data_IF_696108260763
#
_entry.id   IF_696108260763
#
_cell.length_a   1.000
_cell.length_b   1.000
_cell.length_c   1.000
_cell.angle_alpha   90.00
_cell.angle_beta   90.00
_cell.angle_gamma   90.00
#
_symmetry.space_group_name_H-M   'P 1'
#
loop_
_entity.id
_entity.type
_entity.pdbx_description
1 polymer ?
#
# COMPACT_ATOMS: atom_id res chain seq x y z
N UNK A 1 10.70 17.08 18.89
CA UNK A 1 9.08 16.74 17.81
C UNK A 1 7.91 17.81 17.58
N UNK A 2 8.08 18.25 16.24
CA UNK A 2 6.85 19.62 15.86
C UNK A 2 5.27 18.63 15.54
N UNK A 3 4.60 18.23 16.32
CA UNK A 3 3.70 17.20 16.12
C UNK A 3 2.37 18.15 15.17
N UNK A 4 2.55 19.68 14.69
CA UNK A 4 1.68 20.20 14.01
C UNK A 4 2.17 19.88 12.19
N UNK A 5 3.44 19.48 11.97
CA UNK A 5 3.58 18.99 10.76
C UNK A 5 3.25 17.70 10.48
N UNK A 6 2.73 16.32 11.58
CA UNK A 6 2.57 14.89 11.89
C UNK A 6 1.14 15.38 11.06
N UNK A 7 0.14 16.65 12.19
CA UNK A 7 -1.10 16.80 12.20
C UNK A 7 -1.92 17.28 10.60
N UNK A 8 -0.72 18.05 10.24
CA UNK A 8 -0.85 18.56 8.77
C UNK A 8 -0.26 17.50 7.68
N UNK A 9 0.29 16.75 7.61
CA UNK A 9 0.54 15.67 7.03
C UNK A 9 -0.61 14.55 6.93
N UNK A 10 -1.25 13.78 8.07
CA UNK A 10 -2.73 13.57 8.34
C UNK A 10 -3.64 13.37 7.83
N UNK A 11 -3.65 15.47 7.84
CA UNK A 11 -4.74 15.47 7.18
C UNK A 11 -5.02 15.48 5.74
N UNK A 12 -4.09 16.10 5.13
CA UNK A 12 -3.82 15.85 3.46
C UNK A 12 -3.27 14.89 2.83
N UNK A 13 -3.04 13.33 3.54
CA UNK A 13 -2.61 12.18 3.13
C UNK A 13 -3.79 11.58 3.24
N UNK A 14 -4.48 11.65 4.11
CA UNK A 14 -5.95 11.13 4.82
C UNK A 14 -6.96 11.78 3.53
N UNK A 15 -6.95 13.16 3.07
CA UNK A 15 -7.55 13.52 1.82
C UNK A 15 -7.15 12.88 0.47
N UNK A 16 -6.05 13.03 0.39
CA UNK A 16 -5.77 12.29 -0.99
C UNK A 16 -5.81 11.08 -1.11
N UNK A 17 -5.54 10.31 0.08
CA UNK A 17 -6.33 8.85 -0.04
C UNK A 17 -8.02 8.36 -0.10
N UNK A 18 -8.47 9.43 0.27
CA UNK A 18 -10.45 9.46 0.17
C UNK A 18 -10.23 9.16 -1.27
N UNK A 19 -9.58 10.59 -2.38
CA UNK A 19 -10.10 11.17 -3.64
C UNK A 19 -8.83 10.04 -4.51
N UNK A 20 -7.91 9.18 -4.34
CA UNK A 20 -7.48 8.08 -4.96
C UNK A 20 -8.16 6.82 -5.03
N UNK A 21 -9.15 6.42 -3.45
CA UNK A 21 -10.15 5.51 -3.28
C UNK A 21 -10.98 5.70 -4.17
N UNK A 22 -11.37 6.83 -3.99
CA UNK A 22 -13.00 7.67 -5.08
C UNK A 22 -12.54 6.68 -6.40
N UNK A 23 -11.47 7.43 -7.50
CA UNK A 23 -11.04 7.47 -8.54
C UNK A 23 -10.88 6.04 -8.96
N UNK A 24 -10.51 5.21 -7.99
CA UNK A 24 -10.37 3.92 -8.30
C UNK A 24 -11.42 2.88 -7.97
N UNK A 25 -12.37 3.74 -7.05
CA UNK A 25 -13.28 2.42 -7.04
C UNK A 25 -14.26 2.61 -8.15
N UNK A 26 -14.52 4.03 -9.25
CA UNK A 26 -15.27 4.24 -9.67
C UNK A 26 -14.96 3.32 -11.00
N UNK A 27 -13.53 3.30 -11.16
CA UNK A 27 -12.85 2.56 -12.81
C UNK A 27 -12.93 1.01 -12.09
N UNK A 28 -12.88 0.56 -11.30
CA UNK A 28 -13.13 -0.82 -10.71
C UNK A 28 -14.51 -1.42 -11.03
N UNK A 29 -15.64 -0.37 -10.45
CA UNK A 29 -17.03 -0.56 -11.08
C UNK A 29 -17.49 -0.61 -12.38
N UNK A 30 -16.52 0.06 -13.60
CA UNK A 30 -16.99 0.35 -14.61
C UNK A 30 -17.22 -0.86 -15.61
N UNK A 31 -18.17 -0.96 -16.45
CA UNK A 31 -18.89 -2.48 -16.43
C UNK A 31 -17.97 -3.04 -17.59
N UNK A 32 -17.05 -2.62 -18.06
CA UNK A 32 -15.83 -2.84 -18.77
C UNK A 32 -14.54 -2.92 -18.28
N UNK A 33 -14.57 -2.63 -16.77
CA UNK A 33 -13.25 -2.56 -16.20
C UNK A 33 -12.46 -4.29 -16.51
N UNK A 34 -11.25 -4.25 -16.33
CA UNK A 34 -10.24 -5.23 -16.09
C UNK A 34 -10.32 -6.12 -14.67
N UNK A 35 -10.60 -5.54 -13.96
CA UNK A 35 -10.81 -5.92 -12.51
C UNK A 35 -11.71 -6.83 -12.32
N UNK A 36 -13.12 -6.80 -13.28
CA UNK A 36 -14.34 -7.53 -13.71
C UNK A 36 -13.87 -8.41 -14.13
N UNK A 37 -12.96 -8.47 -14.99
CA UNK A 37 -12.76 -10.11 -16.02
C UNK A 37 -11.52 -10.39 -15.20
N UNK A 38 -10.67 -9.55 -14.38
CA UNK A 38 -9.20 -10.30 -13.72
C UNK A 38 -9.71 -10.78 -12.38
N UNK A 39 -10.77 -10.21 -11.77
CA UNK A 39 -10.92 -10.56 -10.34
C UNK A 39 -12.38 -10.78 -9.74
N UNK A 40 -13.48 -11.11 -10.79
CA UNK A 40 -15.04 -11.09 -10.33
C UNK A 40 -15.04 -11.72 -9.56
N UNK A 41 -14.63 -12.28 -8.47
CA UNK A 41 -15.24 -12.42 -7.34
C UNK A 41 -14.71 -11.36 -6.17
N UNK A 42 -13.49 -10.72 -5.86
CA UNK A 42 -13.40 -9.24 -5.45
C UNK A 42 -14.26 -8.18 -6.23
N UNK A 43 -14.95 -8.28 -7.00
CA UNK A 43 -15.47 -7.13 -7.67
C UNK A 43 -17.22 -7.46 -6.88
N UNK A 44 -17.36 -8.68 -6.94
CA UNK A 44 -18.81 -9.02 -6.53
C UNK A 44 -18.37 -8.64 -5.27
N UNK A 45 -18.11 -8.53 -4.09
CA UNK A 45 -17.38 -8.47 -2.74
C UNK A 45 -17.43 -7.02 -2.43
N UNK A 46 -17.00 -6.16 -3.43
CA UNK A 46 -16.89 -4.93 -3.26
C UNK A 46 -18.48 -4.37 -3.54
N UNK A 47 -18.71 -4.95 -4.28
CA UNK A 47 -20.59 -4.28 -4.48
C UNK A 47 -21.53 -4.92 -3.69
N UNK A 48 -21.36 -5.89 -2.61
CA UNK A 48 -22.31 -6.57 -1.88
C UNK A 48 -21.98 -5.54 -0.95
N UNK A 49 -20.49 -5.01 -0.29
CA UNK A 49 -20.02 -4.02 0.63
C UNK A 49 -20.72 -3.10 0.83
N UNK A 50 -20.71 -2.38 -0.61
CA UNK A 50 -21.21 -1.18 -0.88
C UNK A 50 -22.72 -0.96 -0.85
N UNK A 51 -23.79 -2.22 -1.70
CA UNK A 51 -24.74 -2.60 -0.75
C UNK A 51 -25.54 -2.87 0.51
N UNK A 52 -24.55 -2.90 1.69
CA UNK A 52 -24.69 -2.92 2.79
C UNK A 52 -24.19 -1.57 3.73
N UNK A 53 -23.30 -0.91 3.26
CA UNK A 53 -22.70 0.01 3.75
C UNK A 53 -22.63 1.75 3.33
N UNK A 54 -23.13 1.42 1.83
CA UNK A 54 -23.09 2.28 1.40
C UNK A 54 -21.42 2.69 0.80
N UNK A 55 -21.33 3.36 -0.34
CA UNK A 55 -19.95 3.85 -0.65
C UNK A 55 -19.44 4.77 -0.24
N UNK A 56 -19.77 5.49 0.27
CA UNK A 56 -18.88 6.31 1.00
C UNK A 56 -17.92 5.78 2.31
N UNK A 57 -19.10 5.17 2.79
CA UNK A 57 -18.22 4.32 3.81
C UNK A 57 -17.13 2.87 3.31
N UNK A 58 -17.57 2.44 2.39
CA UNK A 58 -16.11 1.89 1.88
C UNK A 58 -15.08 2.42 1.76
N UNK A 59 -15.08 3.70 0.89
CA UNK A 59 -13.99 4.64 0.45
C UNK A 59 -13.39 4.83 1.81
N UNK A 60 -13.80 5.01 3.19
CA UNK A 60 -13.84 5.63 4.51
C UNK A 60 -12.60 4.51 4.79
N UNK A 61 -13.25 3.42 4.65
CA UNK A 61 -12.56 2.48 5.09
C UNK A 61 -11.74 1.89 4.99
N UNK A 62 -11.24 1.98 3.07
CA UNK A 62 -10.60 1.43 2.71
C UNK A 62 -9.32 2.55 2.53
N UNK A 63 -9.71 3.51 2.03
CA UNK A 63 -8.54 4.70 3.00
C UNK A 63 -8.06 4.60 3.77
N UNK A 64 -8.73 4.66 4.99
CA UNK A 64 -8.16 4.48 6.51
C UNK A 64 -7.42 2.97 6.29
N UNK A 65 -7.90 2.05 6.25
CA UNK A 65 -7.22 0.75 6.41
C UNK A 65 -6.04 0.94 5.39
N UNK A 66 -5.23 1.61 4.02
CA UNK A 66 -4.10 1.49 3.12
C UNK A 66 -2.99 3.22 3.88
N UNK A 67 -3.86 3.78 4.15
CA UNK A 67 -3.36 4.94 4.96
C UNK A 67 -2.57 4.25 6.12
N UNK A 68 -3.25 3.46 7.16
CA UNK A 68 -2.95 3.35 8.39
C UNK A 68 -1.33 2.40 8.68
N UNK A 69 -1.63 1.08 7.29
CA UNK A 69 -0.71 -0.04 6.87
C UNK A 69 0.82 0.96 6.18
N UNK A 70 0.45 2.31 5.26
CA UNK A 70 1.93 2.94 5.31
C UNK A 70 2.08 3.57 6.08
N UNK A 71 1.75 4.13 7.05
CA UNK A 71 2.33 4.60 8.29
C UNK A 71 2.83 3.53 9.29
N UNK A 72 2.34 2.60 9.09
CA UNK A 72 2.55 0.69 9.83
C UNK A 72 4.01 0.22 9.58
N UNK A 73 4.14 0.23 8.14
CA UNK A 73 5.11 -0.10 7.17
C UNK A 73 6.50 1.10 7.35
N UNK A 74 6.14 1.99 7.35
CA UNK A 74 7.56 3.30 7.33
C UNK A 74 7.77 2.83 8.59
N UNK A 75 6.57 2.93 9.92
CA UNK A 75 7.30 3.18 10.98
C UNK A 75 8.16 1.92 11.52
N UNK A 76 7.68 0.40 10.57
CA UNK A 76 8.68 -0.49 11.15
C UNK A 76 9.94 -0.81 10.45
N UNK A 77 10.08 -0.06 8.91
CA UNK A 77 11.51 0.16 8.45
C UNK A 77 12.38 1.32 9.35
N UNK A 78 11.77 2.15 9.90
CA UNK A 78 12.66 2.85 10.35
C UNK A 78 13.19 2.92 12.23
N UNK A 79 12.33 1.42 12.33
CA UNK A 79 12.69 0.86 13.87
C UNK A 79 13.52 -0.69 13.37
N UNK A 80 13.49 -1.33 12.35
CA UNK A 80 14.46 -1.97 11.81
C UNK A 80 13.58 -3.92 11.92
N UNK A 81 12.20 -2.98 11.98
CA UNK A 81 11.65 -4.52 12.04
C UNK A 81 11.47 -5.15 10.74
N UNK A 82 11.28 -4.51 10.19
CA UNK A 82 11.37 -4.87 8.10
C UNK A 82 13.25 -5.23 8.49
N UNK A 83 13.37 -6.41 7.83
CA UNK A 83 14.59 -6.88 6.84
C UNK A 83 14.95 -6.08 5.95
N UNK A 84 14.36 -6.21 5.25
CA UNK A 84 14.34 -5.57 3.72
C UNK A 84 13.21 -4.55 4.16
N UNK A 85 13.25 -2.77 3.60
CA UNK A 85 12.41 -1.88 4.31
C UNK A 85 11.38 -1.81 3.08
N UNK A 86 10.02 -1.27 3.25
CA UNK A 86 8.95 -1.90 2.64
C UNK A 86 8.41 -0.63 1.96
N UNK A 87 8.64 0.75 2.58
CA UNK A 87 8.23 1.71 1.93
C UNK A 87 9.86 2.74 1.76
N UNK A 88 10.64 2.49 2.44
CA UNK A 88 11.69 2.97 2.66
C UNK A 88 12.63 2.71 1.56
N UNK A 89 13.99 3.80 1.17
CA UNK A 89 14.96 3.62 0.69
C UNK A 89 16.05 2.60 1.71
N UNK A 90 16.70 1.99 1.06
CA UNK A 90 18.34 1.41 1.46
C UNK A 90 18.87 2.59 2.53
N UNK A 91 18.96 3.29 1.36
CA UNK A 91 19.92 4.65 0.87
C UNK A 91 19.32 5.67 0.78
N UNK A 92 19.01 6.52 2.18
CA UNK A 92 18.11 7.98 1.86
C UNK A 92 18.43 9.29 0.56
N UNK A 93 19.33 8.94 0.00
CA UNK A 93 19.93 9.39 -1.33
C UNK A 93 18.94 9.12 -2.42
N UNK A 94 17.99 7.57 -2.22
CA UNK A 94 17.68 7.13 -2.98
C UNK A 94 15.86 7.08 -3.16
N UNK A 95 15.33 7.33 -4.11
CA UNK A 95 13.79 7.89 -3.92
C UNK A 95 12.82 6.17 -3.99
N UNK A 96 13.67 5.64 -4.53
CA UNK A 96 13.32 3.91 -4.42
C UNK A 96 13.27 2.95 -3.32
N UNK A 97 12.16 2.47 -2.93
CA UNK A 97 11.73 1.63 -1.79
C UNK A 97 12.95 0.87 -1.97
N UNK A 98 13.45 -0.21 -1.35
CA UNK A 98 14.00 -1.37 -1.07
C UNK A 98 13.61 -2.49 -1.54
N UNK A 99 12.57 -2.77 -0.90
CA UNK A 99 11.66 -3.80 -1.67
C UNK A 99 11.65 -3.59 -3.04
N UNK A 100 11.04 -2.63 -3.62
CA UNK A 100 11.37 -2.84 -5.13
C UNK A 100 12.55 -2.72 -5.97
N UNK A 101 13.62 -2.19 -5.09
CA UNK A 101 15.25 -2.23 -5.30
C UNK A 101 15.84 -3.70 -5.30
N UNK A 102 15.09 -4.61 -4.72
CA UNK A 102 15.53 -5.94 -4.34
C UNK A 102 14.86 -6.30 -5.25
N UNK A 103 13.85 -6.15 -5.37
CA UNK A 103 12.91 -7.37 -6.58
C UNK A 103 13.36 -7.30 -7.72
N UNK A 104 13.66 -6.19 -7.90
CA UNK A 104 14.58 -5.65 -9.42
C UNK A 104 16.21 -6.49 -9.80
N UNK A 105 16.80 -6.55 -9.16
CA UNK A 105 17.77 -7.73 -8.91
C UNK A 105 17.44 -9.07 -8.47
N UNK A 106 15.82 -9.48 -8.21
CA UNK A 106 15.42 -11.09 -8.24
C UNK A 106 15.29 -11.59 -7.10
N UNK A 107 15.60 -10.44 -6.29
CA UNK A 107 15.73 -11.13 -4.11
C UNK A 107 13.98 -10.64 -3.69
N UNK A 108 13.42 -12.22 -3.50
CA UNK A 108 11.85 -11.55 -2.99
C UNK A 108 12.04 -13.04 -1.97
N UNK A 109 11.69 -12.75 -1.13
CA UNK A 109 11.76 -13.78 -0.03
C UNK A 109 10.45 -14.43 0.08
N UNK A 110 10.84 -16.06 -0.01
CA UNK A 110 9.87 -17.02 -0.58
C UNK A 110 9.27 -17.11 0.43
N UNK A 111 9.43 -17.16 1.96
CA UNK A 111 8.50 -17.32 3.02
C UNK A 111 7.37 -16.29 3.19
N UNK A 112 7.77 -14.83 2.68
CA UNK A 112 7.17 -13.62 2.80
C UNK A 112 5.85 -13.77 1.88
N UNK A 113 6.16 -14.32 0.59
CA UNK A 113 5.60 -13.98 -0.64
C UNK A 113 4.85 -15.59 -1.59
N UNK A 114 3.90 -15.19 -1.73
CA UNK A 114 3.34 -16.94 -2.77
C UNK A 114 4.30 -16.94 -3.88
N UNK A 115 4.52 -17.86 -4.54
CA UNK A 115 5.40 -18.06 -5.20
C UNK A 115 4.78 -17.32 -7.03
N UNK A 116 3.23 -17.08 -7.02
CA UNK A 116 2.48 -16.51 -8.34
C UNK A 116 2.49 -15.34 -8.16
N UNK A 117 2.64 -14.66 -6.90
CA UNK A 117 3.00 -13.44 -6.87
C UNK A 117 4.46 -12.98 -7.21
N UNK A 118 5.97 -13.69 -6.77
CA UNK A 118 7.03 -13.95 -7.02
C UNK A 118 7.06 -14.05 -8.88
N UNK A 119 6.39 -14.59 -9.21
CA UNK A 119 6.37 -15.04 -10.71
C UNK A 119 5.62 -13.76 -11.35
N UNK A 120 4.52 -13.02 -11.04
CA UNK A 120 4.17 -12.02 -11.64
C UNK A 120 5.05 -10.69 -11.72
N UNK A 121 5.64 -10.71 -10.50
CA UNK A 121 6.47 -9.56 -10.21
C UNK A 121 7.83 -9.55 -11.24
N UNK A 122 8.40 -11.30 -11.23
CA UNK A 122 9.37 -11.50 -12.26
C UNK A 122 9.05 -11.14 -13.78
N UNK A 123 7.94 -11.34 -13.81
CA UNK A 123 7.47 -11.04 -15.23
C UNK A 123 7.01 -9.56 -16.11
N UNK A 124 6.71 -8.93 -14.75
CA UNK A 124 6.10 -7.48 -14.60
C UNK A 124 7.78 -6.65 -15.11
N UNK A 125 8.72 -7.34 -14.45
CA UNK A 125 9.92 -6.44 -14.11
C UNK A 125 11.04 -6.81 -14.91
N UNK A 126 10.88 -7.90 -15.41
CA UNK A 126 11.86 -8.49 -16.92
C UNK A 126 10.73 -8.02 -18.43
N UNK A 127 9.38 -7.73 -18.08
CA UNK A 127 9.41 -7.12 -19.30
C UNK A 127 8.05 -8.05 -20.24
N UNK A 128 8.58 -9.35 -19.80
CA UNK A 128 7.48 -10.24 -19.83
C UNK A 128 6.07 -10.63 -19.90
N UNK A 129 5.35 -9.94 -19.15
CA UNK A 129 3.69 -9.55 -18.74
C UNK A 129 3.28 -7.84 -19.36
N UNK A 130 2.33 -7.36 -19.86
CA UNK A 130 2.08 -6.69 -20.96
C UNK A 130 1.88 -5.53 -18.78
N UNK A 131 1.94 -4.07 -19.28
CA UNK A 131 1.41 -3.61 -18.34
C UNK A 131 1.83 -1.97 -18.53
N UNK A 132 1.08 -0.69 -18.29
CA UNK A 132 1.36 0.47 -18.48
C UNK A 132 2.62 0.92 -17.77
N UNK A 133 2.34 0.72 -16.90
CA UNK A 133 3.40 0.75 -15.60
C UNK A 133 3.90 -0.34 -14.65
N UNK A 134 4.82 -1.27 -14.98
CA UNK A 134 5.22 -2.31 -14.60
C UNK A 134 6.05 -1.87 -13.29
N UNK A 135 6.27 -1.17 -12.95
CA UNK A 135 7.31 -1.19 -11.49
C UNK A 135 5.95 -0.45 -10.83
N UNK A 136 5.33 0.38 -10.70
CA UNK A 136 4.40 0.48 -9.61
C UNK A 136 3.27 -0.61 -9.52
N UNK A 137 2.77 -1.70 -10.54
CA UNK A 137 2.11 -2.79 -10.53
C UNK A 137 2.88 -3.78 -9.66
N UNK A 138 4.29 -3.89 -10.13
CA UNK A 138 4.99 -5.12 -8.92
C UNK A 138 5.16 -4.73 -7.67
N UNK A 139 5.79 -3.07 -7.32
CA UNK A 139 5.20 -2.39 -6.06
C UNK A 139 4.05 -3.06 -5.71
N UNK A 140 2.88 -2.69 -6.29
CA UNK A 140 1.25 -2.73 -5.16
C UNK A 140 1.59 -4.17 -4.58
N UNK A 141 1.77 -5.01 -5.46
CA UNK A 141 1.81 -6.59 -5.72
C UNK A 141 2.78 -7.12 -4.40
N UNK A 142 4.37 -6.20 -4.34
CA UNK A 142 4.86 -6.65 -3.21
C UNK A 142 4.55 -6.08 -2.01
N UNK A 143 4.24 -4.67 -2.05
CA UNK A 143 3.31 -4.28 -0.52
C UNK A 143 1.91 -5.12 -0.16
N UNK A 144 1.35 -5.72 -0.90
CA UNK A 144 -0.06 -6.55 -0.79
C UNK A 144 0.97 -7.34 0.53
N UNK A 145 1.67 -8.24 -0.74
CA UNK A 145 2.45 -9.68 0.00
C UNK A 145 2.92 -9.45 1.47
N UNK A 146 3.39 -8.60 1.70
CA UNK A 146 4.63 -7.93 2.82
C UNK A 146 3.42 -7.54 4.17
N UNK A 147 2.27 -7.01 3.50
CA UNK A 147 1.13 -7.06 4.35
C UNK A 147 0.24 -8.01 4.93
N UNK A 148 0.26 -9.07 4.03
CA UNK A 148 -0.17 -10.18 4.27
C UNK A 148 0.57 -11.30 4.98
N UNK A 149 2.04 -10.99 4.88
CA UNK A 149 2.73 -11.88 5.75
C UNK A 149 2.99 -11.09 7.54
N UNK A 150 2.83 -10.44 7.45
CA UNK A 150 2.65 -9.14 8.63
C UNK A 150 1.12 -9.12 9.59
N UNK A 151 0.33 -9.82 8.79
CA UNK A 151 -0.91 -10.26 9.29
C UNK A 151 -0.90 -11.23 9.75
N UNK A 152 -0.02 -12.43 9.63
CA UNK A 152 0.36 -13.46 10.71
C UNK A 152 0.73 -13.32 12.29
N UNK A 153 1.38 -12.25 12.36
CA UNK A 153 2.53 -11.49 13.29
C UNK A 153 1.46 -10.33 14.18
N UNK A 154 0.59 -9.70 13.27
CA UNK A 154 0.12 -8.75 13.97
C UNK A 154 -1.66 -8.62 13.28
N UNK A 155 -2.28 -9.10 13.14
CA UNK A 155 -3.40 -9.60 12.74
C UNK A 155 -4.53 -7.48 12.73
N UNK A 156 -4.49 -7.61 14.10
CA UNK A 156 -5.32 -6.17 14.10
C UNK A 156 -4.78 -4.89 13.68
N UNK A 157 -3.15 -4.79 13.36
CA UNK A 157 -2.84 -4.00 12.78
C UNK A 157 -2.70 -4.07 10.99
N UNK A 158 -2.51 -5.42 10.72
CA UNK A 158 -2.61 -5.96 9.09
C UNK A 158 -3.68 -6.98 9.47
N UNK A 159 -5.30 -6.04 9.03
CA UNK A 159 -5.92 -6.98 8.97
C UNK A 159 -6.19 -7.78 7.41
N UNK A 160 -6.25 -9.20 7.45
CA UNK A 160 -6.21 -9.63 6.27
C UNK A 160 -6.61 -8.65 5.35
N UNK A 161 -6.06 -8.54 3.90
CA UNK A 161 -6.00 -8.28 2.68
C UNK A 161 -7.12 -9.14 2.30
N UNK A 162 -9.04 -8.89 2.20
CA UNK A 162 -9.08 -9.17 1.22
C UNK A 162 -9.55 -8.81 0.13
N UNK A 163 -9.81 -9.68 -1.11
CA UNK A 163 -9.74 -9.32 -2.52
C UNK A 163 -9.99 -7.56 -3.15
N UNK A 164 -11.16 -7.53 -2.49
CA UNK A 164 -11.48 -6.09 -2.70
C UNK A 164 -10.69 -4.76 -2.25
N UNK A 165 -10.24 -5.17 -1.08
CA UNK A 165 -9.53 -4.02 -0.75
C UNK A 165 -8.17 -3.97 -1.09
N UNK A 166 -7.67 -4.72 -1.81
CA UNK A 166 -6.34 -4.37 -3.09
C UNK A 166 -7.05 -3.98 -4.51
N UNK A 167 -7.98 -3.72 -4.64
CA UNK A 167 -8.56 -3.58 -5.78
C UNK A 167 -8.80 -1.89 -5.83
N UNK A 168 -8.52 -1.86 -4.40
CA UNK A 168 -9.26 -0.21 -4.20
C UNK A 168 -7.58 0.46 -3.84
N UNK A 169 -6.62 -0.10 -3.64
CA UNK A 169 -5.40 0.70 -3.42
C UNK A 169 -4.81 1.89 -4.25
N UNK A 170 -4.35 3.02 -4.15
CA UNK A 170 -4.02 3.82 -4.86
C UNK A 170 -2.74 3.48 -5.81
N UNK A 171 -3.08 3.67 -7.12
CA UNK A 171 -2.04 3.22 -8.31
C UNK A 171 -0.57 3.70 -8.49
N UNK A 172 -0.70 4.84 -7.71
CA UNK A 172 0.79 5.82 -7.63
C UNK A 172 1.33 5.81 -6.21
N UNK A 173 2.29 4.85 -6.24
CA UNK A 173 2.86 4.99 -5.21
C UNK A 173 4.43 5.20 -4.82
N UNK A 174 4.81 5.46 -5.63
CA UNK A 174 6.52 5.65 -6.10
C UNK A 174 7.09 7.13 -7.06
N UNK A 175 5.86 7.49 -7.11
CA UNK A 175 5.98 9.50 -7.29
C UNK A 175 6.25 10.40 -6.39
N UNK A 176 7.16 11.30 -6.64
CA UNK A 176 7.62 12.32 -5.47
C UNK A 176 6.19 13.01 -4.91
N UNK A 177 5.20 12.80 -5.74
CA UNK A 177 3.55 13.29 -5.04
C UNK A 177 2.50 11.99 -4.34
N UNK A 178 3.55 10.96 -4.14
CA UNK A 178 2.38 10.03 -3.95
C UNK A 178 2.32 10.35 -2.27
N UNK A 179 1.46 9.05 -1.68
CA UNK A 179 1.02 9.49 -0.48
C UNK A 179 2.45 8.38 0.18
N UNK A 180 2.80 7.60 -0.23
CA UNK A 180 4.45 6.84 0.36
C UNK A 180 5.28 8.39 0.02
N UNK A 181 5.61 9.18 -0.61
CA UNK A 181 6.41 10.26 -0.40
C UNK A 181 6.36 10.94 0.88
N UNK A 182 4.89 11.87 0.77
CA UNK A 182 4.79 12.52 2.22
C UNK A 182 4.92 11.55 3.22
N UNK A 183 4.25 10.07 3.29
CA UNK A 183 4.61 9.27 4.49
C UNK A 183 6.28 9.73 4.96
N UNK A 184 7.28 9.44 3.74
CA UNK A 184 8.21 8.90 4.64
C UNK A 184 8.70 10.84 4.77
N UNK A 185 8.65 11.62 4.14
CA UNK A 185 8.55 13.05 4.63
C UNK A 185 8.38 13.69 5.92
N UNK A 186 6.82 13.15 6.53
CA UNK A 186 6.66 13.17 7.80
C UNK A 186 6.62 12.69 8.68
N UNK A 187 6.71 11.15 8.47
CA UNK A 187 7.37 10.44 9.63
C UNK A 187 8.62 9.72 9.19
N UNK A 188 9.91 10.99 9.91
CA UNK A 188 11.02 10.98 9.54
C UNK A 188 11.98 9.89 11.05
N UNK A 189 12.87 9.57 11.31
CA UNK A 189 13.65 9.10 12.28
C UNK A 189 12.96 9.42 13.70
N UNK A 190 13.07 10.87 13.99
CA UNK A 190 13.03 11.50 15.02
C UNK A 190 11.36 11.52 15.17
N UNK A 191 10.63 11.40 14.52
CA UNK A 191 9.10 11.76 14.69
C UNK A 191 8.90 10.28 15.32
N UNK A 192 9.31 9.03 14.35
CA UNK A 192 9.08 7.75 15.03
C UNK A 192 9.85 7.00 15.89
N UNK A 193 10.48 7.75 17.37
CA UNK A 193 11.01 7.20 17.99
C UNK A 193 10.19 6.21 19.15
N UNK A 194 9.14 7.18 19.00
CA UNK A 194 7.62 6.61 20.52
C UNK A 194 6.71 6.41 19.59
N UNK A 195 5.74 5.12 19.68
CA UNK A 195 4.72 4.44 19.39
C UNK A 195 3.73 5.61 19.18
N UNK A 196 3.66 6.46 20.35
CA UNK A 196 2.72 7.46 20.15
C UNK A 196 2.32 8.31 19.16
N UNK A 197 3.27 8.49 17.96
CA UNK A 197 3.29 8.87 16.60
C UNK A 197 2.07 8.46 15.99
N UNK A 198 1.64 6.94 16.56
CA UNK A 198 0.44 6.18 15.63
C UNK A 198 -0.61 6.46 16.10
N UNK A 199 -0.84 7.20 17.24
CA UNK A 199 -1.72 7.50 17.97
C UNK A 199 -2.33 9.12 17.96
N UNK A 200 -1.26 9.77 16.91
CA UNK A 200 -1.11 10.84 16.57
C UNK A 200 -1.78 10.77 15.46
N UNK A 201 -1.73 10.02 14.28
CA UNK A 201 -2.18 9.87 12.78
C UNK A 201 -3.49 9.24 12.50
N UNK A 202 -4.12 8.57 14.07
CA UNK A 202 -5.32 8.84 14.30
C UNK A 202 -6.43 9.70 14.57
#
# INVERSE_FOLDING_TARGET
MDPSKLKRFAQHARRLMLDQVKAKLDLVLAQDSAARRENPSAVKELEEQIAQTGKAQVIDKVAYTWFNRFCALRFMDLNGYSRIRVVSPADESQFLPELLAEAKQGHMDEDRMPEKTRQRVDALLSGKAPSHDPQQEAYRLLVVAECNAFHQAMPYLFERIADYTELLMPDDLLSGNSVLAYTREAMTPDACQDVEVIGWLY
#
